data_IF_184862410328
#
_entry.id   IF_184862410328
#
_cell.length_a   1.000
_cell.length_b   1.000
_cell.length_c   1.000
_cell.angle_alpha   90.00
_cell.angle_beta   90.00
_cell.angle_gamma   90.00
#
_symmetry.space_group_name_H-M   'P 1'
#
loop_
_entity.id
_entity.type
_entity.pdbx_description
1 polymer ?
#
# COMPACT_ATOMS: atom_id res chain seq x y z
N UNK A 1 54.52 16.43 2.57
CA UNK A 1 53.28 15.30 2.89
C UNK A 1 53.16 13.83 2.28
N UNK A 2 52.90 14.10 1.18
CA UNK A 2 52.50 12.50 -0.03
C UNK A 2 54.08 12.06 0.14
N UNK A 3 55.12 12.46 -0.22
CA UNK A 3 56.49 11.13 -0.01
C UNK A 3 56.57 11.10 1.38
N UNK A 4 56.00 11.56 2.33
CA UNK A 4 56.15 10.19 3.57
C UNK A 4 54.72 9.55 3.71
N UNK A 5 54.11 9.09 3.05
CA UNK A 5 52.99 8.17 2.91
C UNK A 5 53.69 7.13 2.23
N UNK A 6 54.79 6.92 1.56
CA UNK A 6 55.79 6.20 0.20
C UNK A 6 54.82 6.02 -0.64
N UNK A 7 54.33 7.19 -1.50
CA UNK A 7 53.79 7.25 -2.55
C UNK A 7 55.21 8.22 -3.27
N UNK A 8 55.51 7.69 -4.18
CA UNK A 8 56.10 8.75 -4.81
C UNK A 8 55.41 8.97 -6.41
N UNK A 9 55.26 10.08 -6.56
CA UNK A 9 55.07 10.88 -8.01
C UNK A 9 56.06 11.83 -8.73
N UNK A 10 55.70 11.93 -10.20
CA UNK A 10 56.66 12.94 -11.05
C UNK A 10 55.76 13.69 -10.86
N UNK A 11 56.43 15.62 -11.16
CA UNK A 11 55.67 16.55 -11.15
C UNK A 11 54.26 16.73 -11.93
N UNK A 12 53.96 16.13 -12.76
CA UNK A 12 52.87 15.95 -13.88
C UNK A 12 51.90 15.64 -12.99
N UNK A 13 51.77 14.34 -12.56
CA UNK A 13 50.89 13.42 -11.90
C UNK A 13 50.82 14.00 -10.25
N UNK A 14 50.94 14.93 -9.64
CA UNK A 14 50.90 15.47 -8.70
C UNK A 14 49.62 16.39 -8.98
N UNK A 15 49.23 16.79 -10.20
CA UNK A 15 47.89 17.96 -10.38
C UNK A 15 47.08 16.84 -10.60
N UNK A 16 46.96 15.60 -10.85
CA UNK A 16 45.62 14.55 -11.76
C UNK A 16 44.94 14.02 -10.58
N UNK A 17 46.28 13.48 -9.27
CA UNK A 17 45.44 13.22 -7.65
C UNK A 17 44.48 14.23 -7.42
N UNK A 18 43.32 14.33 -7.18
CA UNK A 18 42.41 14.92 -6.58
C UNK A 18 43.01 13.94 -5.06
N UNK A 19 43.41 15.35 -4.16
CA UNK A 19 43.73 14.94 -2.87
C UNK A 19 42.12 14.75 -2.05
N UNK A 20 40.98 13.77 -1.87
CA UNK A 20 40.04 13.42 -1.46
C UNK A 20 39.87 14.91 -0.72
N UNK A 21 38.94 15.65 -1.07
CA UNK A 21 38.44 17.10 -0.50
C UNK A 21 37.99 16.39 1.14
N UNK A 22 39.04 16.67 1.89
CA UNK A 22 38.49 16.33 3.42
C UNK A 22 37.57 17.32 3.39
N UNK A 23 36.59 17.21 3.96
CA UNK A 23 35.04 18.46 4.07
C UNK A 23 36.17 19.76 4.33
N UNK A 24 35.42 20.55 3.88
CA UNK A 24 35.56 21.96 4.23
C UNK A 24 36.51 23.01 4.26
N UNK A 25 37.94 22.29 3.73
CA UNK A 25 38.78 23.81 3.66
C UNK A 25 38.51 24.70 2.74
N UNK A 26 38.39 25.56 2.59
CA UNK A 26 37.61 26.44 1.19
C UNK A 26 39.28 26.56 -0.02
N UNK A 27 39.39 26.76 -1.09
CA UNK A 27 40.37 26.57 -2.05
C UNK A 27 40.91 28.41 -1.69
N UNK A 28 40.21 29.30 -1.32
CA UNK A 28 41.31 30.73 -0.75
C UNK A 28 41.62 30.56 0.55
N UNK A 29 41.24 29.83 1.47
CA UNK A 29 41.60 29.47 2.52
C UNK A 29 43.12 28.44 2.43
N UNK A 30 43.08 27.82 1.87
CA UNK A 30 44.59 26.34 1.34
C UNK A 30 45.25 27.30 0.79
N UNK A 31 45.02 28.28 0.16
CA UNK A 31 45.95 29.23 -0.47
C UNK A 31 46.94 29.72 0.26
N UNK A 32 45.86 30.66 1.39
CA UNK A 32 46.25 31.36 2.42
C UNK A 32 47.57 30.95 3.26
N UNK A 33 46.77 30.16 3.62
CA UNK A 33 47.89 29.42 4.89
C UNK A 33 48.79 28.62 4.27
N UNK A 34 49.19 27.81 2.80
CA UNK A 34 49.47 26.73 2.20
C UNK A 34 51.25 27.15 2.97
N UNK A 35 51.57 28.15 2.53
CA UNK A 35 53.40 28.57 2.63
C UNK A 35 53.44 28.32 4.57
N UNK A 36 53.09 28.80 5.30
CA UNK A 36 52.84 28.75 6.69
C UNK A 36 52.98 27.54 7.05
N UNK A 37 51.90 26.22 6.58
CA UNK A 37 51.95 25.07 7.09
C UNK A 37 52.58 24.41 6.31
N UNK A 38 53.79 24.35 5.29
CA UNK A 38 54.67 23.81 4.77
C UNK A 38 56.00 24.19 5.81
N UNK A 39 55.94 25.49 6.10
CA UNK A 39 57.10 26.02 7.17
C UNK A 39 56.88 25.11 8.55
N UNK A 40 55.72 25.24 8.99
CA UNK A 40 55.42 24.19 9.84
C UNK A 40 55.53 23.04 10.21
N UNK A 41 55.56 22.43 8.55
CA UNK A 41 56.33 21.05 8.62
C UNK A 41 57.66 20.37 7.96
N UNK A 42 58.55 21.68 8.05
CA UNK A 42 59.54 22.03 7.65
C UNK A 42 60.62 22.00 8.77
N UNK A 43 61.68 21.10 9.08
CA UNK A 43 62.43 21.07 9.86
C UNK A 43 63.37 22.71 10.06
N UNK A 44 63.66 23.40 9.35
CA UNK A 44 63.94 24.51 9.54
C UNK A 44 63.29 25.48 10.12
N UNK A 45 62.01 25.30 10.29
CA UNK A 45 61.35 25.81 11.86
C UNK A 45 61.20 25.33 12.95
N UNK A 46 61.55 24.57 12.88
CA UNK A 46 61.12 23.09 14.26
C UNK A 46 61.13 24.17 15.34
N UNK A 47 62.45 24.70 15.37
CA UNK A 47 62.63 25.96 16.87
C UNK A 47 61.52 26.83 17.04
N UNK A 48 61.07 27.39 15.88
CA UNK A 48 59.91 28.37 16.04
C UNK A 48 58.35 27.96 16.38
N UNK A 49 57.60 28.95 17.39
CA UNK A 49 56.43 28.15 18.01
C UNK A 49 55.36 28.47 16.60
N UNK A 50 53.99 27.84 16.24
CA UNK A 50 53.13 28.03 15.72
C UNK A 50 52.66 29.51 15.41
N UNK A 51 52.71 30.50 16.15
CA UNK A 51 52.70 31.66 16.33
C UNK A 51 53.45 32.59 16.31
N UNK A 52 54.92 32.10 16.40
CA UNK A 52 56.22 32.74 15.37
C UNK A 52 55.90 32.72 14.30
N UNK A 53 55.86 31.38 13.81
CA UNK A 53 55.59 31.29 12.06
C UNK A 53 54.40 31.87 11.67
N UNK A 54 53.32 31.90 12.29
CA UNK A 54 52.07 32.93 11.72
C UNK A 54 52.54 34.24 11.45
N UNK A 55 53.14 34.99 11.97
CA UNK A 55 54.21 36.08 12.63
C UNK A 55 54.63 36.59 11.11
N UNK A 56 55.46 35.35 11.21
CA UNK A 56 56.42 35.64 10.05
C UNK A 56 56.00 35.79 8.95
N UNK A 57 54.88 34.72 8.30
CA UNK A 57 53.92 34.84 7.05
C UNK A 57 52.77 36.15 7.33
N UNK A 58 53.14 37.22 8.13
CA UNK A 58 51.52 37.71 8.26
C UNK A 58 49.88 37.33 8.77
N UNK A 59 50.39 36.22 9.65
CA UNK A 59 49.31 35.31 9.52
C UNK A 59 48.64 35.61 11.11
N UNK A 60 47.67 35.50 11.59
CA UNK A 60 46.81 35.22 13.15
C UNK A 60 47.25 33.66 13.47
N UNK A 61 48.11 33.58 14.48
CA UNK A 61 48.28 32.49 15.17
C UNK A 61 47.36 31.99 15.68
N UNK A 62 45.96 32.19 15.58
CA UNK A 62 45.36 31.47 16.18
C UNK A 62 44.28 30.65 15.12
N UNK A 63 44.08 31.14 14.40
CA UNK A 63 43.67 30.58 12.87
C UNK A 63 44.64 29.68 12.19
N UNK A 64 45.75 29.81 12.36
CA UNK A 64 47.17 29.06 11.34
C UNK A 64 46.64 27.42 12.58
N UNK A 65 46.95 28.21 13.64
CA UNK A 65 46.48 26.70 14.53
C UNK A 65 45.24 26.06 14.30
N UNK A 66 43.86 26.66 14.43
CA UNK A 66 42.97 25.90 13.81
C UNK A 66 42.63 25.20 12.32
N UNK A 67 43.77 25.47 11.46
CA UNK A 67 43.90 25.00 9.75
C UNK A 67 45.11 23.88 10.18
N UNK A 68 46.00 23.98 11.22
CA UNK A 68 46.65 22.84 11.47
C UNK A 68 45.82 21.41 12.04
N UNK A 69 45.19 21.98 12.97
CA UNK A 69 44.12 21.22 13.78
C UNK A 69 43.28 20.38 13.15
N UNK A 70 42.47 20.72 12.37
CA UNK A 70 41.86 20.43 11.62
C UNK A 70 41.83 19.51 10.59
N UNK A 71 42.79 20.28 9.63
CA UNK A 71 43.29 19.48 7.95
C UNK A 71 44.60 18.84 8.49
N UNK A 72 45.03 19.33 9.29
CA UNK A 72 47.14 19.16 9.28
C UNK A 72 47.52 18.32 10.47
N UNK A 73 46.52 17.68 11.04
CA UNK A 73 47.29 16.71 12.65
C UNK A 73 48.54 15.95 12.31
N UNK A 74 48.51 15.45 11.34
CA UNK A 74 50.17 14.94 10.95
C UNK A 74 50.85 15.85 11.49
N UNK A 75 51.16 16.88 10.73
CA UNK A 75 52.07 17.92 10.81
C UNK A 75 52.36 18.45 12.76
N UNK A 76 51.25 18.74 13.47
CA UNK A 76 51.35 18.52 14.86
C UNK A 76 52.06 17.80 15.46
N UNK A 77 51.40 16.40 15.40
CA UNK A 77 52.26 15.23 15.75
C UNK A 77 53.82 15.47 15.57
N UNK A 78 54.06 15.84 14.29
CA UNK A 78 55.47 15.41 13.65
C UNK A 78 56.36 16.69 14.46
N UNK A 79 55.71 17.87 14.45
CA UNK A 79 56.83 18.99 15.29
C UNK A 79 56.91 18.63 16.90
N UNK A 80 55.68 18.11 17.84
CA UNK A 80 55.89 17.82 18.39
C UNK A 80 56.70 16.66 19.25
N UNK A 81 56.58 15.32 17.90
CA UNK A 81 57.99 14.23 18.50
C UNK A 81 58.65 14.87 18.07
N UNK A 82 59.74 15.73 16.83
CA UNK A 82 60.40 16.07 16.39
C UNK A 82 61.40 16.83 17.59
N UNK A 83 60.47 17.58 18.20
CA UNK A 83 60.83 18.65 19.21
C UNK A 83 61.00 17.76 20.75
N UNK A 84 60.72 16.96 21.02
CA UNK A 84 60.46 16.15 21.87
C UNK A 84 61.61 15.75 21.99
N UNK A 85 62.52 14.95 21.03
CA UNK A 85 63.42 14.41 20.24
C UNK A 85 64.96 15.34 20.24
N UNK A 86 64.14 16.65 20.27
CA UNK A 86 65.57 17.64 20.35
C UNK A 86 65.64 18.32 21.68
N UNK A 87 65.05 18.09 22.43
CA UNK A 87 64.91 18.68 24.05
C UNK A 87 64.49 20.28 23.89
N UNK A 88 63.70 20.05 22.96
CA UNK A 88 62.90 21.73 23.02
C UNK A 88 61.29 21.92 23.07
N UNK A 89 61.04 21.02 23.99
CA UNK A 89 60.19 20.79 24.55
C UNK A 89 59.77 21.62 25.59
N UNK A 90 58.63 22.57 25.74
CA UNK A 90 58.18 23.32 26.87
C UNK A 90 57.69 22.67 27.79
N UNK A 91 57.48 21.43 28.01
CA UNK A 91 56.62 20.48 28.82
C UNK A 91 55.26 20.67 29.44
N UNK A 92 54.83 21.48 28.55
CA UNK A 92 53.10 22.00 28.46
C UNK A 92 52.36 21.00 27.63
N UNK A 93 51.05 20.85 28.24
CA UNK A 93 50.40 19.42 28.06
C UNK A 93 49.75 20.36 26.88
N UNK A 94 49.97 19.56 25.21
CA UNK A 94 49.17 19.60 24.13
C UNK A 94 48.15 18.87 23.71
N UNK A 95 47.09 19.49 23.40
CA UNK A 95 45.87 18.68 23.05
C UNK A 95 44.67 19.07 24.10
N UNK A 96 43.65 18.46 24.14
CA UNK A 96 42.24 18.90 24.72
C UNK A 96 42.62 19.15 26.49
N UNK A 97 42.17 20.82 26.57
CA UNK A 97 42.28 21.12 28.16
C UNK A 97 41.51 20.09 29.12
N UNK A 98 41.71 19.37 29.94
CA UNK A 98 41.31 18.48 30.78
C UNK A 98 39.45 19.44 31.33
N UNK A 99 39.73 20.40 31.94
CA UNK A 99 38.38 21.11 32.00
C UNK A 99 37.27 21.23 30.63
N UNK A 100 38.11 21.39 29.60
CA UNK A 100 36.93 21.13 28.01
C UNK A 100 36.95 20.23 28.01
N UNK A 101 37.26 18.87 28.08
CA UNK A 101 36.48 17.55 28.17
C UNK A 101 35.93 17.32 29.31
N UNK A 102 35.19 18.10 30.34
CA UNK A 102 34.61 17.73 31.19
C UNK A 102 33.78 18.48 31.23
N UNK A 103 33.80 19.80 30.29
CA UNK A 103 32.68 20.34 30.17
C UNK A 103 31.78 20.30 28.78
N UNK A 104 32.52 19.60 27.93
CA UNK A 104 31.03 19.04 26.90
C UNK A 104 31.04 17.82 26.95
N UNK A 105 31.34 16.63 28.12
CA UNK A 105 31.48 15.33 28.12
C UNK A 105 30.55 14.94 27.97
N UNK A 106 29.07 15.66 28.79
CA UNK A 106 27.61 15.40 28.42
C UNK A 106 26.97 15.23 27.30
N UNK A 107 27.41 16.56 26.21
CA UNK A 107 27.22 16.95 25.18
C UNK A 107 27.60 16.07 24.50
N UNK A 108 28.73 15.46 24.22
CA UNK A 108 29.31 14.29 23.76
C UNK A 108 28.68 12.86 23.97
N UNK A 109 28.68 12.62 25.06
CA UNK A 109 27.71 10.97 25.54
C UNK A 109 26.78 11.18 24.36
N UNK A 110 25.82 12.53 24.70
CA UNK A 110 24.21 12.42 24.44
C UNK A 110 24.32 12.63 22.82
N UNK A 111 25.02 13.12 22.04
CA UNK A 111 25.93 12.95 21.01
C UNK A 111 25.59 11.43 20.24
N UNK A 112 26.18 10.88 20.79
CA UNK A 112 26.81 9.53 20.87
C UNK A 112 25.72 8.54 20.61
N UNK A 113 25.21 8.75 22.27
CA UNK A 113 23.24 7.74 22.33
C UNK A 113 22.80 8.12 21.83
N UNK A 114 22.23 9.42 21.19
CA UNK A 114 21.04 9.83 20.40
C UNK A 114 21.66 10.26 18.82
N UNK A 115 20.76 9.52 17.67
CA UNK A 115 21.21 9.79 16.71
C UNK A 115 20.32 11.05 16.09
N UNK A 116 19.55 11.11 17.08
CA UNK A 116 18.47 12.30 16.63
C UNK A 116 18.20 13.50 16.73
N UNK A 117 19.58 13.76 18.21
CA UNK A 117 19.40 14.79 18.48
C UNK A 117 20.47 15.81 17.81
N UNK A 118 20.15 17.12 17.70
CA UNK A 118 21.16 17.80 16.41
C UNK A 118 22.01 19.03 17.56
N UNK A 119 22.89 18.84 17.25
CA UNK A 119 23.94 19.63 17.69
C UNK A 119 23.76 21.00 18.93
N UNK A 120 22.80 21.43 18.24
CA UNK A 120 22.26 22.77 18.85
C UNK A 120 21.09 22.31 19.98
N UNK A 121 20.18 21.05 19.70
CA UNK A 121 19.69 20.70 21.36
C UNK A 121 20.33 20.04 22.16
N UNK A 122 21.48 19.21 22.09
CA UNK A 122 22.63 18.92 22.76
C UNK A 122 23.43 20.17 23.31
N UNK A 123 23.43 20.99 23.02
CA UNK A 123 24.28 22.36 23.52
C UNK A 123 23.10 22.76 24.60
N UNK A 124 21.88 23.21 23.53
CA UNK A 124 21.06 23.75 25.07
C UNK A 124 20.25 22.43 26.57
N UNK A 125 20.47 21.24 25.54
CA UNK A 125 20.43 20.63 27.06
C UNK A 125 21.25 20.16 28.00
N UNK A 126 22.87 20.25 28.15
CA UNK A 126 23.97 20.41 28.65
C UNK A 126 24.27 22.05 28.92
N UNK A 127 23.73 23.15 28.40
CA UNK A 127 23.68 24.93 28.53
C UNK A 127 25.30 25.12 28.38
N UNK A 128 25.48 24.32 27.16
CA UNK A 128 27.26 24.84 26.94
C UNK A 128 26.60 25.45 25.50
N UNK A 129 27.80 26.61 24.78
CA UNK A 129 27.88 27.39 23.67
C UNK A 129 27.64 26.21 22.47
N UNK A 130 27.01 26.44 21.89
CA UNK A 130 26.87 25.82 20.60
C UNK A 130 27.78 26.13 19.69
N UNK A 131 28.53 27.34 19.19
CA UNK A 131 29.76 27.29 18.75
C UNK A 131 31.16 26.74 19.14
N UNK A 132 30.99 26.99 20.70
CA UNK A 132 32.14 25.88 21.10
C UNK A 132 32.04 24.75 21.48
N UNK A 133 30.81 24.01 21.40
CA UNK A 133 30.72 22.49 21.34
C UNK A 133 30.94 22.10 19.44
N UNK A 134 30.41 22.94 18.65
CA UNK A 134 30.50 22.71 17.53
C UNK A 134 31.96 22.19 16.92
N UNK A 135 32.63 23.34 17.47
CA UNK A 135 34.38 23.18 17.54
C UNK A 135 34.91 22.04 18.09
N UNK A 136 34.64 22.21 19.15
CA UNK A 136 35.29 20.51 20.00
C UNK A 136 34.85 19.47 19.23
N UNK A 137 34.01 19.25 19.04
CA UNK A 137 33.64 18.37 18.47
C UNK A 137 34.39 18.11 17.14
N UNK A 138 34.74 19.24 15.78
CA UNK A 138 35.15 19.00 14.76
C UNK A 138 37.07 18.92 15.10
N UNK A 139 37.49 19.32 16.75
CA UNK A 139 39.11 18.97 16.78
C UNK A 139 39.41 17.29 17.48
N UNK A 140 38.30 16.79 18.39
CA UNK A 140 38.15 15.95 19.30
C UNK A 140 37.99 14.91 18.84
N UNK A 141 36.46 15.03 17.92
CA UNK A 141 35.49 13.92 17.87
C UNK A 141 35.17 13.79 16.66
N UNK A 142 36.57 13.57 15.68
CA UNK A 142 35.98 14.35 14.26
C UNK A 142 35.48 12.64 13.55
N UNK A 143 35.59 11.40 14.52
CA UNK A 143 34.88 10.06 14.03
C UNK A 143 33.38 10.18 14.17
N UNK A 144 32.76 10.88 15.04
CA UNK A 144 31.44 10.98 15.20
C UNK A 144 30.93 11.91 14.48
N UNK A 145 31.61 13.18 14.15
CA UNK A 145 30.86 14.20 13.08
C UNK A 145 30.60 13.33 11.63
N UNK A 146 32.26 12.55 11.33
CA UNK A 146 31.91 12.09 10.07
C UNK A 146 30.53 10.83 10.37
N UNK A 147 30.21 10.11 10.96
CA UNK A 147 29.63 8.75 11.37
C UNK A 147 28.08 9.77 11.41
N UNK A 148 28.05 11.04 11.75
CA UNK A 148 26.93 11.43 11.61
C UNK A 148 26.18 12.62 10.11
N UNK A 149 27.40 12.76 9.55
CA UNK A 149 27.19 13.12 8.17
C UNK A 149 27.08 12.22 7.45
N UNK A 150 27.85 11.14 7.36
CA UNK A 150 27.15 9.46 6.62
C UNK A 150 25.55 9.28 7.26
N UNK A 151 25.26 9.31 7.95
CA UNK A 151 24.21 9.08 8.66
C UNK A 151 23.26 10.18 8.06
N UNK A 152 23.15 11.14 7.69
CA UNK A 152 22.34 12.60 7.03
C UNK A 152 22.47 12.27 5.32
N UNK A 153 23.96 11.92 4.90
CA UNK A 153 23.79 11.86 3.84
C UNK A 153 23.05 10.51 3.34
N UNK A 154 23.09 9.20 4.08
CA UNK A 154 22.08 8.12 3.47
C UNK A 154 20.66 8.73 3.80
N UNK A 155 20.03 9.76 4.57
CA UNK A 155 18.79 10.52 4.66
C UNK A 155 18.53 11.32 3.84
N UNK A 156 19.64 11.94 2.92
CA UNK A 156 18.94 12.78 1.73
C UNK A 156 17.96 12.51 0.88
N UNK A 157 16.67 12.51 0.75
CA UNK A 157 15.30 12.42 -0.33
C UNK A 157 14.91 11.22 0.65
N UNK A 158 15.52 10.72 1.52
CA UNK A 158 14.42 9.61 2.14
C UNK A 158 13.57 10.47 3.41
N UNK A 159 12.07 10.34 2.87
CA UNK A 159 11.23 10.64 3.94
C UNK A 159 10.12 9.80 4.64
N UNK A 160 10.97 8.82 4.95
CA UNK A 160 10.14 7.92 6.09
C UNK A 160 9.89 8.36 7.34
N UNK A 161 8.69 8.60 7.88
CA UNK A 161 8.29 8.82 9.31
C UNK A 161 9.35 8.15 10.44
N UNK A 162 9.72 9.10 11.20
CA UNK A 162 10.35 8.87 12.08
C UNK A 162 12.01 8.66 11.91
N UNK A 163 12.34 8.81 11.09
CA UNK A 163 13.44 8.54 10.27
C UNK A 163 14.31 10.40 10.19
N UNK A 164 15.34 10.13 10.48
CA UNK A 164 16.23 11.46 10.09
C UNK A 164 16.09 12.00 8.89
N UNK A 165 15.77 13.29 8.62
CA UNK A 165 16.18 13.79 7.20
C UNK A 165 17.41 14.38 6.67
N UNK A 166 17.61 14.65 5.61
CA UNK A 166 19.02 15.63 5.12
C UNK A 166 19.51 16.60 6.29
N UNK A 167 18.00 17.21 6.61
CA UNK A 167 18.44 18.41 7.61
C UNK A 167 19.17 18.03 9.03
N UNK A 168 19.22 16.65 9.64
CA UNK A 168 19.56 16.39 10.68
C UNK A 168 17.73 15.86 12.04
N UNK A 169 16.99 16.38 11.17
CA UNK A 169 15.73 16.93 12.51
C UNK A 169 14.64 15.48 12.17
N UNK A 170 14.18 15.16 13.01
CA UNK A 170 13.03 13.74 12.72
C UNK A 170 12.29 14.03 11.70
N UNK A 171 11.88 13.00 10.61
CA UNK A 171 10.43 13.23 9.69
C UNK A 171 8.97 13.00 10.60
N UNK A 172 8.89 14.75 11.07
CA UNK A 172 7.45 14.54 11.96
C UNK A 172 7.46 15.46 11.42
N UNK A 173 5.48 15.82 12.19
CA UNK A 173 4.97 16.96 11.89
C UNK A 173 5.22 17.44 13.12
N UNK A 174 4.81 18.91 12.70
CA UNK A 174 5.23 19.99 13.92
C UNK A 174 4.19 19.32 15.22
N UNK A 175 4.54 20.11 16.30
CA UNK A 175 3.13 19.80 17.42
C UNK A 175 2.04 20.84 16.94
N UNK A 176 2.17 21.62 17.07
CA UNK A 176 0.70 22.36 16.02
C UNK A 176 0.10 22.13 15.16
N UNK A 177 0.95 21.41 13.88
CA UNK A 177 0.06 20.76 13.06
C UNK A 177 -0.74 19.38 13.78
N UNK A 178 0.01 18.98 14.57
CA UNK A 178 -0.63 17.85 15.36
C UNK A 178 -2.10 18.04 16.07
N UNK A 179 -1.84 19.22 16.58
CA UNK A 179 -2.96 19.66 17.68
C UNK A 179 -4.35 20.51 16.23
N UNK A 180 -3.90 20.92 15.33
CA UNK A 180 -4.40 21.59 14.49
C UNK A 180 -5.32 20.49 13.88
N UNK A 181 -4.60 19.47 13.61
CA UNK A 181 -5.78 18.15 12.32
C UNK A 181 -6.35 17.02 13.48
N UNK A 182 -5.84 17.38 15.22
CA UNK A 182 -6.29 15.92 15.98
C UNK A 182 -8.21 15.86 15.50
N UNK A 183 -8.50 16.50 15.74
CA UNK A 183 -10.00 16.38 15.55
C UNK A 183 -10.33 15.94 14.37
N UNK A 184 -10.30 16.55 13.40
CA UNK A 184 -10.43 15.81 11.89
C UNK A 184 -9.51 14.25 11.41
N UNK A 185 -8.69 14.58 11.86
CA UNK A 185 -7.85 12.43 11.98
C UNK A 185 -8.92 11.73 13.65
N UNK A 186 -9.24 12.29 13.99
CA UNK A 186 -10.23 11.18 15.24
C UNK A 186 -11.30 11.10 14.23
N UNK A 187 -12.36 11.95 13.67
CA UNK A 187 -13.60 12.06 12.68
C UNK A 187 -13.11 10.90 11.85
N UNK A 188 -11.67 11.27 11.78
CA UNK A 188 -11.51 9.76 10.04
C UNK A 188 -10.87 8.72 10.49
N UNK A 189 -10.87 8.16 11.84
CA UNK A 189 -10.26 7.18 12.02
C UNK A 189 -12.28 6.71 12.61
N UNK A 190 -12.83 7.26 13.32
CA UNK A 190 -13.95 6.20 13.72
C UNK A 190 -15.49 6.55 12.59
N UNK A 191 -15.26 7.57 11.85
CA UNK A 191 -16.48 7.74 10.78
C UNK A 191 -16.41 7.22 9.49
N UNK A 192 -17.31 6.89 8.41
CA UNK A 192 -17.37 6.41 7.11
C UNK A 192 -17.69 7.79 6.41
N UNK A 193 -17.23 8.54 6.89
CA UNK A 193 -17.50 10.35 5.88
C UNK A 193 -15.92 10.20 4.84
N UNK A 194 -16.18 11.25 4.23
CA UNK A 194 -15.04 11.20 3.17
C UNK A 194 -14.05 12.76 4.27
N UNK A 195 -12.76 12.67 4.01
CA UNK A 195 -12.02 13.54 4.19
C UNK A 195 -12.16 15.25 3.93
N UNK A 196 -12.95 15.23 2.83
CA UNK A 196 -13.61 16.14 2.34
C UNK A 196 -14.96 17.17 3.54
N UNK A 197 -15.75 16.32 3.21
CA UNK A 197 -16.90 16.36 4.34
C UNK A 197 -16.57 16.62 6.31
N UNK A 198 -15.20 15.83 6.15
CA UNK A 198 -14.84 15.77 8.01
C UNK A 198 -14.00 17.45 7.83
N UNK A 199 -13.35 17.39 6.79
CA UNK A 199 -12.85 18.97 6.81
C UNK A 199 -13.51 20.38 6.91
N UNK A 200 -14.85 19.88 6.35
CA UNK A 200 -16.32 21.66 6.66
C UNK A 200 -16.16 21.17 7.65
N UNK A 201 -16.87 19.98 8.52
CA UNK A 201 -17.78 19.90 9.65
C UNK A 201 -16.31 20.93 10.94
N UNK A 202 -15.01 20.51 10.53
CA UNK A 202 -14.35 20.80 11.52
C UNK A 202 -13.15 22.25 11.19
N UNK A 203 -13.59 22.95 9.92
CA UNK A 203 -13.24 24.35 9.73
C UNK A 203 -12.07 24.28 9.21
N UNK A 204 -11.23 23.05 8.72
CA UNK A 204 -9.67 23.01 8.22
C UNK A 204 -9.96 23.36 7.06
N UNK A 205 -8.79 23.54 6.20
CA UNK A 205 -8.42 23.68 4.86
C UNK A 205 -9.17 22.23 4.09
N UNK A 206 -9.76 21.83 2.90
CA UNK A 206 -9.46 20.76 2.60
C UNK A 206 -8.16 19.91 2.54
N UNK A 207 -7.45 21.05 1.17
CA UNK A 207 -6.45 20.50 0.82
C UNK A 207 -5.48 20.47 1.80
N UNK A 208 -5.54 21.32 2.68
CA UNK A 208 -4.47 21.03 3.86
C UNK A 208 -4.49 19.60 4.74
N UNK A 209 -5.61 19.50 4.69
CA UNK A 209 -6.35 17.83 5.47
C UNK A 209 -5.87 16.80 4.55
N UNK A 210 -6.13 16.69 3.14
CA UNK A 210 -5.68 16.12 2.35
C UNK A 210 -4.04 15.62 2.10
N UNK A 211 -3.19 16.81 2.50
CA UNK A 211 -1.67 17.01 2.67
C UNK A 211 -1.25 16.31 3.47
N UNK A 212 -2.11 16.67 4.76
CA UNK A 212 -1.73 16.05 6.06
C UNK A 212 -1.73 14.41 6.25
N UNK A 213 -2.63 13.95 6.05
CA UNK A 213 -3.32 12.51 5.73
C UNK A 213 -2.50 11.44 4.64
N UNK A 214 -1.82 12.47 3.40
CA UNK A 214 -1.14 12.07 2.62
C UNK A 214 0.46 11.85 3.15
N UNK A 215 0.66 12.76 3.84
CA UNK A 215 2.03 12.69 4.31
C UNK A 215 2.34 12.24 5.68
N UNK A 216 1.49 11.93 6.33
CA UNK A 216 1.46 11.46 8.04
C UNK A 216 0.63 9.99 8.48
N UNK A 217 -0.59 10.31 7.52
CA UNK A 217 -1.36 8.71 8.01
C UNK A 217 -2.08 8.09 6.96
N UNK A 218 -1.08 7.86 5.55
CA UNK A 218 -0.89 6.97 4.42
C UNK A 218 -1.95 5.97 4.73
N UNK A 219 -1.17 5.33 5.87
CA UNK A 219 -1.92 4.14 6.57
C UNK A 219 -3.25 4.18 6.64
N UNK A 220 -3.97 5.27 7.11
CA UNK A 220 -5.46 5.28 7.69
C UNK A 220 -6.31 5.03 6.35
N UNK A 221 -5.30 6.30 5.52
CA UNK A 221 -5.95 6.32 3.81
C UNK A 221 -5.91 5.14 3.19
N UNK A 222 -4.95 4.08 3.11
CA UNK A 222 -5.08 2.14 2.67
C UNK A 222 -6.10 1.68 3.21
N UNK A 223 -5.87 2.26 4.51
CA UNK A 223 -6.90 1.22 5.54
C UNK A 223 -8.11 1.19 4.71
N UNK A 224 -8.89 1.89 5.07
CA UNK A 224 -9.94 3.18 4.30
C UNK A 224 -9.84 2.28 2.69
N UNK A 225 -9.12 1.99 2.33
CA UNK A 225 -9.22 1.09 0.67
C UNK A 225 -9.08 -0.01 0.60
N UNK A 226 -8.84 -0.47 1.76
CA UNK A 226 -8.58 -2.17 1.64
C UNK A 226 -6.98 -2.31 0.87
N UNK A 227 -6.21 -1.48 1.06
CA UNK A 227 -4.70 -1.61 0.56
C UNK A 227 -3.34 -1.82 1.70
N UNK A 228 -3.15 -2.94 1.10
CA UNK A 228 -1.38 -3.44 2.36
C UNK A 228 -0.85 -2.04 1.89
N UNK A 229 -0.20 -1.44 3.46
CA UNK A 229 0.58 -0.04 3.50
C UNK A 229 1.57 -0.02 4.15
N UNK A 230 2.74 -0.08 3.59
CA UNK A 230 4.28 0.02 4.11
C UNK A 230 4.77 0.84 4.00
N UNK A 231 5.61 1.45 4.53
CA UNK A 231 6.08 2.71 4.82
C UNK A 231 7.40 2.66 3.73
N UNK A 232 7.74 3.69 2.75
CA UNK A 232 8.65 3.43 1.90
C UNK A 232 8.81 2.54 0.63
N UNK A 233 7.08 1.71 0.41
CA UNK A 233 7.15 1.29 -0.84
C UNK A 233 6.00 1.90 -1.26
N UNK A 234 5.99 2.10 -2.86
CA UNK A 234 5.08 2.90 -3.86
C UNK A 234 3.65 2.03 -3.39
N UNK A 235 2.49 2.53 -2.99
CA UNK A 235 1.62 2.37 -3.25
C UNK A 235 0.74 2.11 -4.41
N UNK A 236 0.16 0.89 -5.37
CA UNK A 236 0.00 1.06 -5.89
C UNK A 236 -1.52 1.78 -5.61
N UNK A 237 -1.55 2.60 -6.68
CA UNK A 237 -3.42 3.62 -6.76
C UNK A 237 -3.81 2.87 -8.01
N UNK A 238 -3.75 2.25 -8.86
CA UNK A 238 -3.84 1.59 -9.95
C UNK A 238 -5.35 0.80 -9.64
N UNK A 239 -4.87 -0.49 -8.96
CA UNK A 239 -5.64 -1.50 -8.16
C UNK A 239 -6.82 -0.74 -7.46
N UNK A 240 -6.90 0.52 -7.04
CA UNK A 240 -7.70 1.03 -5.81
C UNK A 240 -9.24 1.40 -6.94
N UNK A 241 -9.90 0.70 -6.55
CA UNK A 241 -11.59 0.68 -7.54
C UNK A 241 -11.73 2.06 -6.85
N UNK A 242 -12.25 3.04 -7.13
CA UNK A 242 -12.54 4.19 -6.78
C UNK A 242 -13.96 4.61 -5.84
N UNK A 243 -14.02 3.86 -4.73
CA UNK A 243 -15.24 4.28 -3.87
C UNK A 243 -15.04 4.42 -2.41
N UNK A 244 -15.73 5.55 -1.70
CA UNK A 244 -15.97 5.87 -0.76
C UNK A 244 -16.06 5.16 0.49
N UNK A 245 -15.77 4.86 1.58
CA UNK A 245 -16.18 4.03 2.74
C UNK A 245 -18.05 4.58 2.94
N UNK A 246 -18.16 5.79 2.95
CA UNK A 246 -19.83 5.81 2.77
C UNK A 246 -20.65 5.72 2.02
N UNK A 247 -20.08 5.16 0.61
CA UNK A 247 -20.70 4.45 -0.13
C UNK A 247 -20.96 2.86 0.46
N UNK A 248 -19.82 2.38 0.61
CA UNK A 248 -19.91 0.87 1.07
C UNK A 248 -21.15 0.90 2.01
N UNK A 249 -21.04 1.98 3.15
CA UNK A 249 -21.91 1.94 4.75
C UNK A 249 -23.53 2.02 4.10
N UNK A 250 -23.63 2.82 2.62
CA UNK A 250 -25.05 3.03 2.18
C UNK A 250 -25.34 1.46 1.91
N UNK A 251 -24.61 0.95 1.39
CA UNK A 251 -24.83 -0.52 0.48
C UNK A 251 -24.89 -1.75 1.41
N UNK A 252 -24.55 -1.39 2.84
CA UNK A 252 -23.78 -2.53 3.77
C UNK A 252 -25.30 -3.66 4.26
N UNK A 253 -26.24 -3.09 4.47
CA UNK A 253 -27.48 -3.50 4.76
C UNK A 253 -28.48 -3.85 3.59
N UNK A 254 -28.34 -3.50 2.62
CA UNK A 254 -29.31 -4.18 1.37
C UNK A 254 -27.78 -5.52 0.72
N UNK A 255 -27.23 -5.62 1.08
CA UNK A 255 -26.46 -6.40 0.80
C UNK A 255 -26.07 -7.80 2.28
N UNK A 256 -26.49 -7.04 3.30
CA UNK A 256 -26.70 -8.13 3.99
C UNK A 256 -27.92 -9.47 4.05
N UNK A 257 -29.28 -8.05 3.28
CA UNK A 257 -30.24 -8.60 3.08
C UNK A 257 -30.54 -9.47 1.79
N UNK A 258 -30.04 -9.39 0.91
CA UNK A 258 -29.48 -9.95 -0.28
C UNK A 258 -28.70 -11.45 0.15
N UNK A 259 -27.82 -11.76 1.15
CA UNK A 259 -27.25 -13.05 1.30
C UNK A 259 -28.24 -13.65 2.15
N UNK A 260 -29.16 -12.92 2.85
CA UNK A 260 -29.85 -13.69 3.64
C UNK A 260 -31.00 -14.93 2.78
N UNK A 261 -31.22 -14.21 1.40
CA UNK A 261 -31.67 -14.89 0.14
C UNK A 261 -33.27 -14.38 -0.22
N UNK A 262 -33.86 -15.15 -1.07
CA UNK A 262 -35.32 -14.96 -1.47
C UNK A 262 -36.23 -13.78 -2.04
N UNK A 263 -34.86 -12.52 -2.82
CA UNK A 263 -35.39 -11.98 -3.06
C UNK A 263 -34.56 -11.17 -4.29
N UNK A 264 -34.87 -10.48 -4.71
CA UNK A 264 -34.62 -10.14 -6.13
C UNK A 264 -33.84 -8.90 -6.31
N UNK A 265 -32.44 -8.34 -6.50
CA UNK A 265 -31.84 -7.77 -6.56
C UNK A 265 -32.88 -5.94 -6.72
N UNK A 266 -33.56 -5.88 -7.34
CA UNK A 266 -34.64 -4.65 -7.59
C UNK A 266 -35.49 -5.00 -6.40
N UNK A 267 -35.88 -5.60 -5.88
CA UNK A 267 -36.99 -5.58 -4.57
C UNK A 267 -35.93 -5.19 -3.41
N UNK A 268 -34.68 -5.95 -3.32
CA UNK A 268 -34.47 -5.06 -2.26
C UNK A 268 -33.91 -3.89 -2.46
N UNK A 269 -33.30 -3.36 -3.75
CA UNK A 269 -32.85 -2.09 -3.82
C UNK A 269 -34.03 -1.33 -3.61
N UNK A 270 -35.05 -1.77 -4.01
CA UNK A 270 -36.64 -0.93 -3.52
C UNK A 270 -36.64 -0.58 -2.04
N UNK A 271 -36.59 -1.58 -1.05
CA UNK A 271 -36.38 -1.44 0.41
C UNK A 271 -36.05 -0.64 0.77
N UNK A 272 -34.60 -0.30 0.14
CA UNK A 272 -33.56 0.31 0.81
C UNK A 272 -33.61 1.99 0.18
N UNK A 273 -34.33 1.72 -0.57
CA UNK A 273 -34.67 3.31 -1.50
C UNK A 273 -33.33 3.27 -2.47
N UNK A 274 -33.13 2.57 -2.71
CA UNK A 274 -31.58 2.32 -3.70
C UNK A 274 -32.24 2.10 -5.23
N UNK A 275 -31.25 3.09 -6.20
CA UNK A 275 -31.60 2.54 -7.33
C UNK A 275 -31.24 1.36 -8.03
N UNK A 276 -32.12 0.89 -8.53
CA UNK A 276 -31.72 -1.03 -8.83
C UNK A 276 -30.29 -1.11 -9.60
N UNK A 277 -30.36 -0.05 -10.73
CA UNK A 277 -29.16 -0.18 -11.41
C UNK A 277 -27.82 -0.07 -10.80
N UNK A 278 -27.79 0.95 -10.25
CA UNK A 278 -26.49 1.62 -9.62
C UNK A 278 -26.38 0.84 -8.53
N UNK A 279 -27.23 -0.37 -7.73
CA UNK A 279 -26.61 -1.43 -6.78
C UNK A 279 -26.36 -2.36 -7.88
N UNK A 280 -26.93 -2.90 -8.95
CA UNK A 280 -26.30 -4.09 -9.32
C UNK A 280 -25.07 -3.78 -9.50
N UNK A 281 -24.17 -2.29 -10.54
CA UNK A 281 -23.04 -2.19 -10.96
C UNK A 281 -22.47 -2.51 -9.27
N UNK A 282 -23.04 -2.01 -8.12
CA UNK A 282 -21.78 -1.96 -7.00
C UNK A 282 -21.93 -3.29 -6.87
N UNK A 283 -22.72 -4.26 -6.77
CA UNK A 283 -22.78 -5.87 -6.46
C UNK A 283 -21.42 -6.34 -7.21
N UNK A 284 -21.35 -5.99 -8.78
CA UNK A 284 -20.67 -6.41 -9.80
C UNK A 284 -19.33 -6.25 -9.40
N UNK A 285 -19.04 -4.95 -8.74
CA UNK A 285 -18.16 -3.92 -8.37
C UNK A 285 -17.23 -4.88 -7.15
N UNK A 286 -17.52 -5.31 -6.17
CA UNK A 286 -17.89 -5.55 -4.60
C UNK A 286 -17.99 -6.76 -4.42
N UNK A 287 -18.87 -7.71 -4.98
CA UNK A 287 -19.43 -8.92 -4.19
C UNK A 287 -19.32 -9.61 -5.68
N UNK A 288 -18.21 -9.93 -6.36
CA UNK A 288 -18.45 -10.41 -7.87
C UNK A 288 -19.48 -11.66 -7.69
N UNK A 289 -19.25 -12.52 -6.55
CA UNK A 289 -19.71 -13.78 -6.41
C UNK A 289 -20.74 -13.97 -6.30
N UNK A 290 -21.44 -12.90 -5.33
CA UNK A 290 -22.48 -12.58 -5.25
C UNK A 290 -23.98 -12.48 -6.58
N UNK A 291 -23.22 -11.26 -6.94
CA UNK A 291 -23.87 -11.22 -8.26
C UNK A 291 -23.52 -11.85 -9.31
N UNK A 292 -22.78 -12.63 -9.61
CA UNK A 292 -22.74 -14.01 -10.63
C UNK A 292 -23.75 -15.32 -10.36
N UNK A 293 -23.94 -15.23 -8.49
CA UNK A 293 -24.70 -16.18 -7.84
C UNK A 293 -26.33 -15.95 -8.36
N UNK A 294 -26.76 -14.43 -8.36
CA UNK A 294 -27.94 -14.18 -8.63
C UNK A 294 -28.36 -13.71 -10.30
N UNK A 295 -27.01 -13.55 -10.91
CA UNK A 295 -27.12 -13.55 -12.49
C UNK A 295 -27.52 -15.19 -13.31
N UNK A 296 -27.75 -14.50 -14.81
CA UNK A 296 -28.19 -15.79 -15.60
C UNK A 296 -26.96 -16.84 -15.00
N UNK A 297 -27.10 -18.29 -14.87
CA UNK A 297 -26.06 -19.72 -15.41
C UNK A 297 -26.26 -20.28 -16.58
N UNK A 298 -25.31 -20.74 -16.80
CA UNK A 298 -25.27 -21.84 -17.92
C UNK A 298 -25.71 -23.18 -17.56
N UNK A 299 -26.80 -23.77 -18.33
CA UNK A 299 -27.17 -25.28 -17.92
C UNK A 299 -26.46 -26.15 -18.84
N UNK A 300 -26.63 -26.91 -18.23
CA UNK A 300 -25.69 -28.40 -18.88
C UNK A 300 -26.04 -29.02 -20.20
N UNK A 301 -27.54 -28.20 -20.67
CA UNK A 301 -27.29 -27.94 -22.09
C UNK A 301 -27.12 -26.45 -22.93
N UNK A 302 -26.07 -25.72 -22.03
CA UNK A 302 -25.49 -24.41 -22.56
C UNK A 302 -26.55 -23.49 -22.72
N UNK A 303 -27.56 -23.27 -22.53
CA UNK A 303 -28.80 -22.29 -22.03
C UNK A 303 -28.38 -21.07 -20.40
N UNK A 304 -28.91 -20.16 -20.80
CA UNK A 304 -28.85 -19.65 -19.74
C UNK A 304 -29.98 -18.88 -18.88
N UNK A 305 -30.01 -19.88 -17.66
CA UNK A 305 -30.99 -19.48 -16.89
C UNK A 305 -31.08 -19.02 -15.34
N UNK A 306 -31.89 -18.46 -14.85
CA UNK A 306 -32.03 -17.48 -13.55
C UNK A 306 -32.18 -18.48 -12.63
N UNK A 307 -31.20 -18.61 -11.35
CA UNK A 307 -31.52 -19.61 -10.80
C UNK A 307 -32.31 -19.48 -9.87
N UNK A 308 -32.88 -18.48 -9.85
CA UNK A 308 -34.19 -18.18 -9.06
C UNK A 308 -35.65 -19.04 -9.55
N UNK A 309 -35.68 -18.69 -11.45
CA UNK A 309 -37.04 -19.20 -12.11
C UNK A 309 -36.77 -20.69 -12.09
N UNK A 310 -35.45 -21.27 -12.28
CA UNK A 310 -35.19 -22.89 -12.02
C UNK A 310 -35.50 -23.34 -10.79
N UNK A 311 -35.37 -22.92 -9.77
CA UNK A 311 -36.04 -23.09 -8.32
C UNK A 311 -37.28 -23.20 -8.27
N UNK A 312 -37.81 -22.13 -8.80
CA UNK A 312 -39.48 -21.85 -8.59
C UNK A 312 -39.99 -22.69 -9.73
N UNK A 313 -39.79 -23.10 -10.97
CA UNK A 313 -39.94 -24.34 -11.72
C UNK A 313 -39.73 -25.40 -11.52
N UNK A 314 -38.72 -25.97 -10.64
CA UNK A 314 -38.07 -27.27 -10.40
C UNK A 314 -38.89 -28.48 -10.21
N UNK A 315 -39.90 -28.12 -8.94
CA UNK A 315 -40.59 -29.30 -8.61
C UNK A 315 -41.89 -29.23 -9.71
N UNK A 316 -42.51 -28.44 -10.68
CA UNK A 316 -43.61 -28.44 -11.47
C UNK A 316 -43.18 -29.08 -12.47
N UNK A 317 -41.89 -29.28 -13.49
CA UNK A 317 -41.12 -29.63 -14.15
C UNK A 317 -40.36 -31.08 -14.20
N UNK A 318 -40.11 -31.45 -12.84
CA UNK A 318 -40.27 -32.64 -12.49
C UNK A 318 -41.85 -33.79 -12.24
N UNK A 319 -42.59 -32.80 -11.77
CA UNK A 319 -44.00 -33.45 -12.04
C UNK A 319 -44.88 -33.64 -13.84
N UNK A 320 -44.08 -32.81 -14.61
CA UNK A 320 -44.30 -32.50 -15.89
C UNK A 320 -43.58 -33.95 -16.70
N UNK A 321 -42.47 -34.19 -15.92
CA UNK A 321 -41.64 -35.19 -16.73
C UNK A 321 -41.99 -36.81 -16.47
N UNK A 322 -42.69 -36.21 -15.28
CA UNK A 322 -43.03 -38.17 -14.22
C UNK A 322 -44.56 -37.76 -14.34
N UNK A 323 -44.97 -37.17 -14.51
CA UNK A 323 -46.57 -37.62 -14.77
C UNK A 323 -47.33 -37.13 -16.08
N UNK A 324 -48.29 -37.78 -16.30
CA UNK A 324 -49.74 -37.44 -17.24
C UNK A 324 -49.92 -36.00 -17.37
N UNK A 325 -50.30 -35.51 -16.35
CA UNK A 325 -51.10 -34.53 -15.36
C UNK A 325 -50.56 -33.26 -16.68
N UNK A 326 -51.76 -32.40 -17.26
CA UNK A 326 -51.95 -31.45 -18.13
C UNK A 326 -50.92 -29.99 -17.68
N UNK A 327 -49.77 -29.25 -18.17
CA UNK A 327 -49.47 -28.30 -17.74
C UNK A 327 -50.66 -27.47 -16.90
N UNK A 328 -51.56 -27.40 -17.31
CA UNK A 328 -52.58 -26.61 -16.83
C UNK A 328 -53.06 -27.01 -15.60
N UNK A 329 -53.12 -28.24 -15.11
CA UNK A 329 -53.30 -28.62 -13.87
C UNK A 329 -52.04 -28.70 -13.40
N UNK A 330 -50.48 -28.84 -13.70
CA UNK A 330 -49.98 -28.77 -12.73
C UNK A 330 -49.44 -27.37 -12.23
N UNK A 331 -49.78 -26.27 -13.25
CA UNK A 331 -49.51 -24.73 -13.20
C UNK A 331 -50.19 -24.30 -12.00
N UNK A 332 -52.02 -24.79 -12.01
CA UNK A 332 -52.90 -24.53 -10.98
C UNK A 332 -52.39 -25.10 -9.54
N UNK A 333 -51.68 -26.29 -9.23
CA UNK A 333 -51.27 -27.02 -8.50
C UNK A 333 -50.02 -25.79 -7.90
N UNK A 334 -49.21 -25.57 -8.30
CA UNK A 334 -48.07 -24.46 -7.63
C UNK A 334 -48.21 -23.19 -7.79
N UNK A 335 -49.81 -22.89 -8.16
CA UNK A 335 -49.83 -21.05 -8.03
C UNK A 335 -49.27 -20.61 -9.06
N UNK A 336 -48.91 -21.29 -10.54
CA UNK A 336 -48.13 -20.72 -11.49
C UNK A 336 -49.31 -20.82 -12.39
N UNK A 337 -48.35 -19.57 -13.32
CA UNK A 337 -49.25 -18.94 -14.55
C UNK A 337 -48.61 -20.32 -15.44
N UNK A 338 -49.94 -21.01 -16.00
CA UNK A 338 -49.56 -22.17 -17.00
C UNK A 338 -48.63 -21.52 -18.43
N UNK A 339 -49.32 -20.17 -19.19
CA UNK A 339 -48.40 -19.58 -19.84
C UNK A 339 -46.80 -19.64 -19.30
N UNK A 340 -46.57 -18.71 -18.91
CA UNK A 340 -44.87 -18.79 -18.10
C UNK A 340 -44.53 -20.07 -17.78
N UNK A 341 -44.96 -21.01 -17.15
CA UNK A 341 -44.52 -22.16 -17.36
C UNK A 341 -44.16 -22.92 -18.44
N UNK A 342 -45.08 -22.80 -19.66
CA UNK A 342 -45.18 -23.49 -21.05
C UNK A 342 -43.73 -23.15 -21.81
N UNK A 343 -43.70 -21.26 -21.52
CA UNK A 343 -42.56 -20.60 -22.29
C UNK A 343 -41.38 -20.67 -21.40
N UNK A 344 -41.38 -21.11 -20.83
CA UNK A 344 -39.75 -21.54 -19.53
C UNK A 344 -39.02 -23.09 -20.29
N UNK A 345 -40.48 -24.14 -19.99
CA UNK A 345 -40.22 -25.39 -20.54
C UNK A 345 -39.74 -25.73 -21.99
N UNK A 346 -40.90 -24.84 -22.80
CA UNK A 346 -40.24 -24.57 -24.35
C UNK A 346 -38.47 -23.75 -24.72
N UNK A 347 -38.62 -22.85 -23.80
CA UNK A 347 -36.99 -22.29 -24.23
C UNK A 347 -35.65 -23.55 -23.45
N UNK A 348 -35.58 -23.77 -22.37
CA UNK A 348 -34.80 -24.62 -21.45
C UNK A 348 -34.80 -26.46 -21.57
N UNK A 349 -36.26 -26.48 -21.76
CA UNK A 349 -36.33 -28.02 -21.81
C UNK A 349 -37.16 -28.62 -22.89
N UNK A 350 -36.90 -27.96 -24.26
CA UNK A 350 -37.34 -28.69 -25.47
C UNK A 350 -37.86 -29.81 -25.65
N UNK A 351 -37.03 -31.00 -25.31
CA UNK A 351 -36.72 -32.33 -25.39
C UNK A 351 -37.93 -32.91 -24.10
N UNK A 352 -38.25 -32.59 -23.56
CA UNK A 352 -39.28 -32.89 -22.52
C UNK A 352 -40.64 -32.64 -23.27
N UNK A 353 -40.93 -31.22 -23.69
CA UNK A 353 -41.72 -31.46 -25.06
C UNK A 353 -42.43 -32.30 -25.72
N UNK A 354 -41.05 -32.40 -26.58
CA UNK A 354 -40.66 -33.26 -27.82
C UNK A 354 -41.43 -34.88 -27.23
N UNK A 355 -40.30 -35.22 -26.07
CA UNK A 355 -40.74 -36.19 -25.29
C UNK A 355 -42.55 -36.63 -25.40
N UNK A 356 -42.75 -35.85 -24.55
CA UNK A 356 -44.81 -35.39 -24.23
C UNK A 356 -45.49 -36.00 -25.95
N UNK A 357 -44.94 -35.07 -26.96
CA UNK A 357 -46.22 -35.09 -27.78
C UNK A 357 -45.41 -36.62 -28.51
N UNK A 358 -44.56 -37.07 -28.51
CA UNK A 358 -44.72 -38.42 -28.98
C UNK A 358 -45.19 -39.56 -28.03
N UNK A 359 -44.96 -39.17 -26.53
CA UNK A 359 -46.34 -40.03 -25.73
C UNK A 359 -47.95 -40.14 -25.98
N UNK A 360 -47.95 -39.04 -26.14
CA UNK A 360 -49.80 -38.73 -26.44
C UNK A 360 -49.77 -39.09 -28.29
N UNK A 361 -48.54 -39.06 -28.87
CA UNK A 361 -49.08 -39.57 -30.30
C UNK A 361 -49.27 -40.93 -30.31
N UNK A 362 -48.16 -41.83 -29.42
CA UNK A 362 -47.94 -43.19 -29.06
C UNK A 362 -49.66 -43.96 -28.23
N UNK A 363 -50.46 -42.71 -27.51
CA UNK A 363 -51.16 -43.40 -26.47
C UNK A 363 -52.13 -42.85 -27.75
N UNK A 364 -52.94 -42.20 -28.42
CA UNK A 364 -53.73 -41.47 -29.71
C UNK A 364 -53.82 -42.96 -30.96
N UNK A 365 -52.33 -43.60 -31.03
CA UNK A 365 -52.46 -44.94 -31.70
C UNK A 365 -53.03 -45.86 -31.08
N UNK A 366 -52.55 -46.09 -30.22
CA UNK A 366 -53.21 -47.16 -29.43
C UNK A 366 -54.52 -47.51 -29.08
N UNK A 367 -55.18 -46.17 -28.43
CA UNK A 367 -56.57 -46.09 -28.43
C UNK A 367 -57.31 -46.23 -29.69
N UNK A 368 -56.52 -45.40 -30.89
CA UNK A 368 -57.34 -46.01 -32.32
C UNK A 368 -57.33 -47.61 -32.89
N UNK A 369 -56.39 -47.84 -32.42
CA UNK A 369 -55.87 -49.70 -32.56
C UNK A 369 -57.23 -50.36 -31.44
N UNK A 370 -57.22 -50.17 -30.34
CA UNK A 370 -58.35 -50.88 -29.55
C UNK A 370 -59.89 -50.31 -30.18
N UNK A 371 -60.26 -49.09 -30.29
CA UNK A 371 -61.42 -48.98 -30.88
C UNK A 371 -61.79 -49.61 -32.59
N UNK A 372 -60.36 -49.82 -33.21
CA UNK A 372 -60.47 -50.33 -34.53
C UNK A 372 -61.19 -51.91 -34.22
N UNK A 373 -60.05 -52.51 -33.28
CA UNK A 373 -60.25 -54.29 -32.88
C UNK A 373 -61.59 -54.19 -32.09
N UNK A 374 -62.10 -53.41 -31.32
CA UNK A 374 -63.21 -53.63 -30.35
C UNK A 374 -64.42 -53.56 -31.79
N UNK A 375 -64.54 -52.10 -32.87
CA UNK A 375 -65.20 -52.57 -33.43
C UNK A 375 -65.37 -53.88 -34.51
N UNK A 376 -63.72 -54.27 -35.07
CA UNK A 376 -64.15 -55.42 -35.60
C UNK A 376 -64.28 -56.28 -34.79
N UNK A 377 -64.52 -56.65 -33.55
CA UNK A 377 -64.70 -57.54 -33.25
C UNK A 377 -66.36 -57.64 -32.49
N UNK A 378 -66.93 -56.82 -32.62
CA UNK A 378 -68.13 -56.76 -32.47
C UNK A 378 -68.85 -56.95 -34.15
N UNK A 379 -68.12 -56.49 -34.97
CA UNK A 379 -68.71 -57.06 -36.71
C UNK A 379 -68.37 -58.59 -36.41
N UNK A 380 -67.31 -59.13 -35.89
CA UNK A 380 -67.22 -60.51 -36.43
C UNK A 380 -68.40 -61.19 -34.60
N UNK A 381 -68.57 -60.65 -33.78
CA UNK A 381 -69.98 -61.10 -33.15
C UNK A 381 -71.25 -61.15 -33.78
N UNK A 382 -71.60 -60.25 -34.57
CA UNK A 382 -72.80 -59.96 -35.67
C UNK A 382 -72.73 -61.36 -36.95
N UNK A 383 -71.57 -61.71 -36.87
CA UNK A 383 -71.64 -62.86 -38.01
C UNK A 383 -71.64 -64.04 -37.93
N UNK A 384 -71.22 -64.41 -36.75
CA UNK A 384 -70.85 -65.50 -35.60
C UNK A 384 -72.48 -65.83 -35.22
N UNK A 385 -73.15 -65.07 -35.03
CA UNK A 385 -75.24 -65.41 -35.00
C UNK A 385 -75.64 -65.42 -35.71
N UNK A 386 -75.60 -65.41 -37.06
CA UNK A 386 -75.73 -65.64 -38.15
C UNK A 386 -75.96 -67.09 -38.83
N UNK A 387 -74.77 -67.90 -38.02
CA UNK A 387 -74.26 -69.45 -39.21
C UNK A 387 -74.35 -70.61 -38.18
N UNK A 388 -75.42 -70.87 -37.66
CA UNK A 388 -75.64 -72.34 -37.38
C UNK A 388 -77.21 -72.59 -36.65
N UNK A 389 -77.95 -73.66 -36.96
CA UNK A 389 -78.98 -73.17 -38.05
C UNK A 389 -80.28 -73.94 -37.99
N UNK A 390 -81.59 -73.94 -38.23
CA UNK A 390 -82.63 -74.73 -38.12
C UNK A 390 -82.90 -75.02 -39.62
N UNK A 391 -82.43 -76.09 -39.83
CA UNK A 391 -83.04 -77.19 -41.10
C UNK A 391 -83.93 -78.12 -40.83
N UNK A 392 -85.13 -77.72 -41.01
CA UNK A 392 -86.23 -78.45 -41.16
C UNK A 392 -86.55 -79.12 -43.07
N UNK A 393 -86.15 -80.34 -43.14
CA UNK A 393 -86.74 -80.94 -43.95
C UNK A 393 -88.22 -80.82 -44.68
N UNK A 394 -88.02 -81.71 -45.95
CA UNK A 394 -89.15 -81.52 -46.88
C UNK A 394 -89.89 -82.93 -46.82
N UNK A 395 -91.18 -82.53 -46.87
CA UNK A 395 -92.44 -83.25 -47.58
C UNK A 395 -93.70 -82.54 -47.41
#
# INVERSE_FOLDING_TARGET
MLKRKGIEYSLEEAGSIKISQRCGQRPETHAKYKEAIAACDSMEYIACNVSQIAREFGLDGTNLARQLITHYPDVLEFRERTRQQLGLNDNLPRGMRQWCKEQYAEAVELLRADRYITVQDAAKRCNVSYTGLKQHLIFYHKELVENRIKIRERAVRQQRKGKITGRGTLHAPSPETIEKYAEALHWYRTTPLSARKIAKQTGVSIKGFYEYLQTWHKDLVCRRKGIPYEEGKPVDWSSVRRYNPATAAKYADAIARLKEGGLTTAKVAAEFGLHPECFRQYLKEHEPELHASLGMKKTENGKMVSPQSMEKYKEAIHLYETTPESLKSIARRFGLHACSLGQFIKRHFPELMERRNLREKERNRKGGKERSESTELALKKETEEKVHPTGIGPA
#
